data_IF_581935245515
#
_entry.id   IF_581935245515
#
_cell.length_a   1.000
_cell.length_b   1.000
_cell.length_c   1.000
_cell.angle_alpha   90.00
_cell.angle_beta   90.00
_cell.angle_gamma   90.00
#
_symmetry.space_group_name_H-M   'P 1'
#
loop_
_entity.id
_entity.type
_entity.pdbx_description
1 polymer ?
#
# COMPACT_ATOMS: atom_id res chain seq x y z
N UNK A 1 0.41 8.17 15.39
CA UNK A 1 -1.18 7.51 14.49
C UNK A 1 -0.91 8.38 13.44
N UNK A 2 0.53 7.92 12.61
CA UNK A 2 0.50 8.21 11.60
C UNK A 2 -0.16 7.58 10.22
N UNK A 3 -0.52 6.47 10.08
CA UNK A 3 -1.51 5.76 9.54
C UNK A 3 -2.98 5.18 10.13
N UNK A 4 -3.41 6.53 10.86
CA UNK A 4 -4.94 5.68 11.24
C UNK A 4 -5.88 5.24 9.76
N UNK A 5 -5.72 6.27 8.31
CA UNK A 5 -6.59 5.44 7.53
C UNK A 5 -6.65 3.67 6.76
N UNK A 6 -5.36 3.68 7.89
CA UNK A 6 -5.58 1.95 7.55
C UNK A 6 -6.51 1.18 8.20
N UNK A 7 -7.06 1.82 9.27
CA UNK A 7 -8.26 1.19 10.26
C UNK A 7 -9.31 1.45 9.79
N UNK A 8 -10.32 0.56 10.02
CA UNK A 8 -11.69 0.35 9.76
C UNK A 8 -12.16 1.92 9.95
N UNK A 9 -13.85 2.33 9.10
CA UNK A 9 -14.17 3.55 9.62
C UNK A 9 -14.57 3.14 11.34
N UNK A 10 -15.32 2.26 11.79
CA UNK A 10 -15.33 2.94 13.06
C UNK A 10 -14.70 3.22 14.16
N UNK A 11 -13.67 2.41 14.05
CA UNK A 11 -12.46 2.78 15.03
C UNK A 11 -11.88 4.23 14.76
N UNK A 12 -11.88 4.39 13.24
CA UNK A 12 -11.24 5.99 13.52
C UNK A 12 -12.49 7.33 13.96
N UNK A 13 -13.71 6.45 14.12
CA UNK A 13 -14.96 7.30 14.21
C UNK A 13 -14.86 7.34 16.03
N UNK A 14 -14.45 6.16 16.55
CA UNK A 14 -14.34 6.35 17.94
C UNK A 14 -12.89 7.25 18.78
N UNK A 15 -11.87 6.71 17.96
CA UNK A 15 -10.79 7.35 17.83
C UNK A 15 -10.86 9.39 17.90
N UNK A 16 -11.33 9.17 17.23
CA UNK A 16 -12.22 10.77 16.63
C UNK A 16 -13.03 11.30 18.16
N UNK A 17 -13.85 10.92 18.35
CA UNK A 17 -14.98 10.71 19.74
C UNK A 17 -14.40 10.83 20.81
N UNK A 18 -13.27 10.49 20.95
CA UNK A 18 -12.29 10.50 22.01
C UNK A 18 -11.05 11.51 22.17
N UNK A 19 -11.00 12.43 20.86
CA UNK A 19 -10.16 13.19 20.98
C UNK A 19 -9.01 13.00 20.74
N UNK A 20 -8.47 12.07 20.59
CA UNK A 20 -7.26 11.53 20.15
C UNK A 20 -6.43 11.53 18.74
N UNK A 21 -7.40 12.03 17.59
CA UNK A 21 -7.17 12.37 16.22
C UNK A 21 -7.20 13.87 16.32
N UNK A 22 -5.47 14.29 15.72
CA UNK A 22 -5.37 15.35 15.40
C UNK A 22 -6.04 15.88 14.31
N UNK A 23 -6.50 16.99 14.01
CA UNK A 23 -7.47 17.38 13.16
C UNK A 23 -7.20 17.37 11.66
N UNK A 24 -5.09 17.37 11.82
CA UNK A 24 -4.47 17.33 10.38
C UNK A 24 -4.41 15.48 10.11
N UNK A 25 -4.64 14.88 10.72
CA UNK A 25 -4.24 13.36 10.41
C UNK A 25 -3.92 12.80 9.03
N UNK A 26 -4.76 13.47 8.05
CA UNK A 26 -4.74 12.77 7.11
C UNK A 26 -3.72 13.74 6.54
N UNK A 27 -3.06 14.49 6.91
CA UNK A 27 -1.10 15.20 6.27
C UNK A 27 -0.69 14.72 6.63
N UNK A 28 -0.68 14.11 7.63
CA UNK A 28 0.73 13.28 8.15
C UNK A 28 0.50 11.92 7.52
N UNK A 29 -0.03 11.19 7.45
CA UNK A 29 -0.44 10.04 6.31
C UNK A 29 0.47 10.59 4.78
N UNK A 30 -0.10 11.11 4.15
CA UNK A 30 0.28 11.79 3.21
C UNK A 30 1.89 11.64 3.02
N UNK A 31 2.08 12.75 4.10
CA UNK A 31 4.00 12.93 4.21
C UNK A 31 4.95 11.66 4.74
N UNK A 32 4.30 10.38 4.76
CA UNK A 32 5.12 9.12 5.15
C UNK A 32 4.83 8.80 3.88
N UNK A 33 3.94 8.75 2.72
CA UNK A 33 3.60 8.08 1.54
C UNK A 33 4.45 8.84 0.48
N UNK A 34 4.87 10.24 0.87
CA UNK A 34 5.98 10.78 0.27
C UNK A 34 7.65 10.23 0.20
N UNK A 35 7.58 10.06 1.11
CA UNK A 35 8.83 9.25 1.53
C UNK A 35 8.84 8.04 1.38
N UNK A 36 7.95 6.73 1.21
CA UNK A 36 8.17 5.98 0.91
C UNK A 36 7.61 5.28 -0.92
N UNK A 37 6.69 6.45 -1.62
CA UNK A 37 6.66 6.23 -2.99
C UNK A 37 7.69 6.04 -3.90
N UNK A 38 9.22 6.71 -3.36
CA UNK A 38 10.57 7.01 -4.59
C UNK A 38 11.04 5.86 -3.94
N UNK A 39 11.16 5.05 -3.01
CA UNK A 39 11.32 4.13 -2.72
C UNK A 39 11.34 2.74 -3.32
N UNK A 40 9.38 2.73 -3.63
CA UNK A 40 8.73 1.45 -3.90
C UNK A 40 9.03 1.64 -5.49
N UNK A 41 9.07 2.84 -6.04
CA UNK A 41 9.33 3.28 -7.47
C UNK A 41 11.24 3.00 -8.14
N UNK A 42 11.75 2.85 -7.71
CA UNK A 42 13.53 2.71 -7.41
C UNK A 42 13.36 1.18 -7.48
N UNK A 43 12.42 0.33 -6.62
CA UNK A 43 12.36 -1.23 -6.46
C UNK A 43 11.52 -1.85 -7.84
N UNK A 44 10.58 -1.60 -8.38
CA UNK A 44 9.94 -1.66 -9.35
C UNK A 44 10.52 -1.21 -10.86
N UNK A 45 11.87 -0.16 -10.94
CA UNK A 45 12.28 0.39 -11.56
C UNK A 45 13.89 -0.82 -11.80
N UNK A 46 14.18 -0.83 -11.05
CA UNK A 46 15.80 -2.04 -10.75
C UNK A 46 15.32 -3.05 -10.63
N UNK A 47 13.92 -4.01 -10.31
CA UNK A 47 14.05 -5.45 -10.28
C UNK A 47 13.89 -6.12 -11.75
N UNK A 48 13.19 -5.42 -12.76
CA UNK A 48 12.54 -5.68 -13.98
C UNK A 48 13.88 -6.00 -15.05
N UNK A 49 14.95 -4.59 -14.77
CA UNK A 49 16.26 -4.21 -15.32
C UNK A 49 17.27 -5.26 -14.84
N UNK A 50 17.32 -5.96 -13.51
CA UNK A 50 18.06 -7.02 -13.34
C UNK A 50 17.93 -8.40 -13.35
N UNK A 51 16.58 -8.97 -13.01
CA UNK A 51 15.93 -10.19 -12.99
C UNK A 51 15.47 -10.38 -14.66
N UNK A 52 14.78 -9.09 -14.94
CA UNK A 52 13.48 -9.78 -15.90
C UNK A 52 13.97 -9.77 -17.51
N UNK A 53 15.00 -9.27 -17.80
CA UNK A 53 15.29 -9.19 -19.02
C UNK A 53 14.89 -8.94 -19.86
N UNK A 54 14.48 -7.64 -19.77
CA UNK A 54 13.10 -6.47 -20.16
C UNK A 54 14.10 -6.05 -21.78
N UNK A 55 13.13 -6.71 -22.65
CA UNK A 55 13.99 -5.46 -23.64
C UNK A 55 12.40 -4.61 -24.37
N UNK A 56 11.17 -4.93 -24.25
CA UNK A 56 10.11 -3.99 -25.07
C UNK A 56 9.28 -3.50 -24.00
N UNK A 57 9.21 -2.53 -24.34
CA UNK A 57 7.52 -1.58 -23.22
C UNK A 57 6.50 -2.69 -22.48
N UNK A 58 6.60 -3.77 -23.22
CA UNK A 58 5.21 -4.48 -22.91
C UNK A 58 5.75 -5.46 -21.79
N UNK A 59 6.78 -6.02 -22.12
CA UNK A 59 7.79 -6.77 -20.96
C UNK A 59 8.02 -5.61 -19.52
N UNK A 60 8.10 -4.93 -19.70
CA UNK A 60 8.45 -4.14 -18.56
C UNK A 60 7.04 -3.74 -17.97
N UNK A 61 6.65 -3.37 -18.36
CA UNK A 61 4.73 -3.20 -18.18
C UNK A 61 4.37 -4.38 -17.30
N UNK A 62 4.49 -5.68 -18.19
CA UNK A 62 3.87 -6.83 -17.49
C UNK A 62 5.01 -7.04 -16.23
N UNK A 63 6.03 -6.64 -16.09
CA UNK A 63 6.77 -7.31 -14.63
C UNK A 63 6.49 -5.81 -13.53
N UNK A 64 6.23 -4.31 -14.21
CA UNK A 64 6.10 -3.73 -13.22
C UNK A 64 4.76 -3.44 -12.91
N UNK A 65 3.68 -4.28 -13.55
CA UNK A 65 2.35 -4.48 -12.87
C UNK A 65 2.30 -5.94 -11.87
N UNK A 66 2.97 -6.65 -12.42
CA UNK A 66 3.16 -7.67 -11.55
C UNK A 66 3.86 -8.12 -10.25
N UNK A 67 4.61 -6.78 -10.02
CA UNK A 67 5.50 -6.84 -8.70
C UNK A 67 4.26 -5.51 -7.83
N UNK A 68 3.64 -5.09 -8.80
CA UNK A 68 2.28 -4.03 -7.96
C UNK A 68 1.40 -5.06 -7.32
N UNK A 69 1.44 -5.56 -8.05
CA UNK A 69 0.03 -6.87 -7.61
C UNK A 69 0.48 -8.15 -6.77
N UNK A 70 1.87 -8.47 -6.56
CA UNK A 70 2.83 -9.29 -5.43
C UNK A 70 2.49 -8.25 -3.80
N UNK A 71 2.96 -7.36 -4.40
CA UNK A 71 2.83 -6.12 -3.22
C UNK A 71 1.56 -5.44 -2.34
N UNK A 72 0.60 -5.67 -3.34
CA UNK A 72 -1.05 -5.40 -3.11
C UNK A 72 -1.59 -6.15 -2.21
N UNK A 73 -0.81 -7.51 -2.67
CA UNK A 73 -1.69 -8.95 -1.42
C UNK A 73 -0.61 -9.34 -0.65
N UNK A 74 0.55 -8.74 -0.78
CA UNK A 74 1.50 -9.08 0.25
C UNK A 74 0.91 -8.06 1.86
N UNK A 75 0.91 -6.95 1.17
CA UNK A 75 0.41 -5.77 2.56
C UNK A 75 -1.13 -6.02 2.89
N UNK A 76 -1.83 -6.50 2.37
CA UNK A 76 -3.21 -6.75 2.34
C UNK A 76 -3.22 -7.95 3.19
N UNK A 77 -2.60 -9.23 2.59
CA UNK A 77 -2.65 -10.71 3.52
C UNK A 77 -1.38 -10.82 4.47
N UNK A 78 -0.49 -10.15 4.57
CA UNK A 78 0.67 -10.51 5.46
C UNK A 78 0.66 -9.67 6.42
N UNK A 79 0.60 -8.22 5.71
CA UNK A 79 0.96 -6.60 6.85
C UNK A 79 -0.49 -6.48 7.53
N UNK A 80 -1.64 -6.26 7.02
CA UNK A 80 -3.07 -6.08 7.45
C UNK A 80 -3.47 -7.19 8.21
N UNK A 81 -3.65 -8.01 7.18
CA UNK A 81 -4.38 -9.35 7.89
C UNK A 81 -4.05 -10.09 8.97
N UNK A 82 -2.50 -10.60 8.67
CA UNK A 82 -1.57 -11.44 9.58
C UNK A 82 -1.39 -10.34 11.00
N UNK A 83 -0.43 -9.49 10.35
CA UNK A 83 0.33 -8.80 11.74
C UNK A 83 -1.07 -7.51 12.32
N UNK A 84 -1.05 -6.72 11.20
CA UNK A 84 -1.78 -5.76 11.54
C UNK A 84 -3.25 -6.19 12.91
N UNK A 85 -3.65 -7.26 12.17
CA UNK A 85 -5.42 -7.68 12.65
C UNK A 85 -5.07 -8.42 13.82
N UNK A 86 -3.57 -8.60 14.30
CA UNK A 86 -3.54 -9.66 15.48
C UNK A 86 -2.26 -9.20 16.19
N UNK A 87 -1.91 -7.98 16.10
CA UNK A 87 -0.66 -7.42 16.78
C UNK A 87 -1.24 -6.62 17.72
N UNK A 88 -1.28 -6.82 19.29
CA UNK A 88 -2.08 -5.71 20.56
C UNK A 88 -1.38 -4.20 19.90
N UNK A 89 0.33 -4.44 19.64
CA UNK A 89 0.70 -2.87 19.51
C UNK A 89 -0.18 -1.73 19.02
N UNK A 90 -0.85 -2.86 18.01
CA UNK A 90 -1.82 -1.41 17.09
C UNK A 90 -3.00 -0.93 17.52
N UNK A 91 -3.47 -1.96 18.77
CA UNK A 91 -4.97 -1.38 19.29
C UNK A 91 -4.57 -0.03 19.98
N UNK A 92 -5.68 0.80 19.63
CA UNK A 92 -5.68 2.14 19.78
C UNK A 92 -6.21 2.33 21.31
N UNK A 93 -5.66 3.38 22.42
CA UNK A 93 -6.04 3.57 23.33
C UNK A 93 -7.77 4.11 23.65
N UNK A 94 -8.48 3.00 24.53
CA UNK A 94 -9.81 3.63 24.22
C UNK A 94 -10.70 2.55 23.50
N UNK A 95 -10.75 1.90 22.59
CA UNK A 95 -10.76 1.09 21.34
C UNK A 95 -10.56 -0.59 21.91
N UNK A 96 -10.40 -0.69 22.91
CA UNK A 96 -10.00 -2.50 23.04
C UNK A 96 -11.15 -3.07 22.91
N UNK A 97 -12.18 -2.41 23.55
CA UNK A 97 -13.65 -3.27 23.19
C UNK A 97 -13.74 -3.72 21.81
N UNK A 98 -12.91 -3.31 20.67
CA UNK A 98 -13.30 -2.94 19.38
C UNK A 98 -12.88 -3.96 18.70
N UNK A 99 -12.54 -5.40 19.62
CA UNK A 99 -11.51 -6.40 18.63
C UNK A 99 -12.20 -6.84 17.40
N UNK A 100 -13.60 -7.15 17.18
CA UNK A 100 -14.21 -7.69 15.90
C UNK A 100 -13.76 -6.82 14.51
N UNK A 101 -13.43 -5.41 14.94
CA UNK A 101 -13.59 -4.28 14.02
C UNK A 101 -12.01 -4.44 13.62
N UNK A 102 -11.38 -4.56 14.32
CA UNK A 102 -9.41 -5.06 14.14
C UNK A 102 -9.57 -6.21 13.74
N UNK A 103 -10.65 -7.30 13.59
CA UNK A 103 -10.16 -8.46 12.79
C UNK A 103 -10.75 -8.42 11.88
N UNK A 104 -11.18 -7.58 10.85
CA UNK A 104 -12.34 -7.22 9.98
C UNK A 104 -11.49 -6.65 8.26
N UNK A 105 -10.92 -8.78 8.13
CA UNK A 105 -9.99 -8.75 7.50
C UNK A 105 -11.10 -8.47 5.74
N UNK A 106 -12.12 -8.47 5.44
CA UNK A 106 -12.60 -7.66 4.60
C UNK A 106 -12.49 -6.70 3.75
N UNK A 107 -12.25 -5.66 5.24
CA UNK A 107 -12.07 -4.46 5.15
C UNK A 107 -10.59 -4.05 4.03
N UNK A 108 -9.66 -4.63 4.51
CA UNK A 108 -8.16 -5.06 3.80
C UNK A 108 -8.46 -5.38 2.55
N UNK A 109 -9.07 -6.70 2.57
CA UNK A 109 -8.95 -7.32 1.10
C UNK A 109 -10.16 -6.68 -0.37
N UNK A 110 -10.81 -5.96 0.21
CA UNK A 110 -11.73 -5.13 -0.68
C UNK A 110 -11.11 -4.30 -1.01
N UNK A 111 -10.30 -3.48 -0.46
CA UNK A 111 -8.91 -2.58 -1.06
C UNK A 111 -8.28 -2.87 -1.79
N UNK A 112 -7.30 -4.12 -1.11
CA UNK A 112 -6.61 -4.35 -2.27
C UNK A 112 -7.57 -4.74 -3.62
N UNK A 113 -8.44 -5.62 -3.81
CA UNK A 113 -8.96 -6.01 -4.96
C UNK A 113 -9.42 -4.75 -6.04
N UNK A 114 -9.98 -3.46 -5.34
CA UNK A 114 -10.35 -1.97 -5.60
C UNK A 114 -9.41 -1.81 -6.14
N UNK A 115 -8.38 -1.88 -5.71
CA UNK A 115 -7.13 -0.67 -6.16
C UNK A 115 -6.33 -1.85 -7.78
N UNK A 116 -6.54 -2.68 -7.85
CA UNK A 116 -6.21 -3.77 -8.90
C UNK A 116 -6.52 -3.10 -10.48
N UNK A 117 -7.20 -2.61 -10.93
CA UNK A 117 -7.48 -1.57 -11.92
C UNK A 117 -6.61 -0.64 -12.14
N UNK A 118 -6.73 0.00 -10.72
CA UNK A 118 -6.21 1.44 -10.65
C UNK A 118 -4.26 1.06 -10.92
N UNK A 119 -3.94 -0.12 -10.48
CA UNK A 119 -2.12 -0.69 -10.95
C UNK A 119 -1.97 -0.95 -12.29
N UNK A 120 -3.05 -1.08 -13.29
CA UNK A 120 -3.24 -1.37 -14.42
C UNK A 120 -2.43 -0.20 -15.04
N UNK A 121 -2.82 1.06 -14.88
CA UNK A 121 -2.16 2.41 -15.37
C UNK A 121 -1.57 3.15 -14.81
N UNK A 122 -1.46 2.59 -13.29
CA UNK A 122 0.04 3.21 -12.72
C UNK A 122 1.10 2.33 -13.09
N UNK A 123 1.42 1.19 -13.63
CA UNK A 123 2.31 0.20 -13.88
C UNK A 123 2.94 0.71 -15.62
N UNK A 124 1.81 2.30 -15.74
CA UNK A 124 2.69 2.95 -16.87
C UNK A 124 4.08 3.68 -17.01
N UNK A 125 3.71 4.06 -15.90
CA UNK A 125 5.24 5.17 -15.01
C UNK A 125 6.25 4.08 -15.23
N UNK A 126 6.59 3.63 -14.61
CA UNK A 126 8.01 2.51 -14.08
C UNK A 126 7.97 2.10 -15.41
N UNK A 127 7.33 1.12 -16.33
CA UNK A 127 7.26 0.48 -17.62
C UNK A 127 8.30 1.59 -18.69
N UNK A 128 7.45 3.07 -18.51
CA UNK A 128 8.61 3.96 -19.81
C UNK A 128 9.37 4.37 -19.59
N UNK A 129 9.82 4.32 -17.70
CA UNK A 129 11.33 4.57 -17.40
C UNK A 129 12.00 3.33 -17.69
N UNK A 130 11.42 2.11 -17.47
CA UNK A 130 12.29 1.03 -17.57
C UNK A 130 12.96 0.80 -19.20
N UNK A 131 11.87 1.05 -19.93
CA UNK A 131 12.14 1.14 -21.18
C UNK A 131 13.13 2.04 -21.89
N UNK A 132 12.72 3.82 -21.18
CA UNK A 132 13.88 4.81 -21.45
C UNK A 132 15.15 4.42 -21.34
N UNK A 133 15.50 3.73 -20.05
CA UNK A 133 16.77 3.09 -19.80
C UNK A 133 17.40 2.21 -20.52
N UNK A 134 16.80 1.16 -20.68
CA UNK A 134 16.91 0.07 -21.79
C UNK A 134 17.43 0.71 -23.32
N UNK A 135 16.90 1.69 -23.68
CA UNK A 135 16.44 2.35 -25.25
C UNK A 135 17.58 2.56 -25.21
N UNK A 136 18.50 3.61 -23.88
CA UNK A 136 19.73 4.25 -24.19
C UNK A 136 20.92 3.82 -23.48
N UNK A 137 21.03 2.54 -23.20
CA UNK A 137 21.82 1.87 -22.98
C UNK A 137 22.13 0.82 -24.06
#
# INVERSE_FOLDING_TARGET
MAQIHNYPPKIIERVKKLGHLPEDYIKYGNKQKIIFIPIYLIVIIILPIIIGHVSTFWEAWIHSYAILIIWNFYDAFILDCLIFCHTKIFVIPGTEDMVDEYHNYWFHIKYALISIPTMVIIAIIPARIIYGIIYLL
#
